data_IF_322701548576
#
_entry.id   IF_322701548576
#
_cell.length_a   1.000
_cell.length_b   1.000
_cell.length_c   1.000
_cell.angle_alpha   90.00
_cell.angle_beta   90.00
_cell.angle_gamma   90.00
#
_symmetry.space_group_name_H-M   'P 1'
#
loop_
_entity.id
_entity.type
_entity.pdbx_description
1 polymer ?
#
# COMPACT_ATOMS: atom_id res chain seq x y z
N UNK A 1 14.30 11.83 13.09
CA UNK A 1 13.18 12.67 11.74
C UNK A 1 12.26 12.92 12.53
N UNK A 2 12.16 14.55 13.00
CA UNK A 2 10.83 14.50 13.28
C UNK A 2 9.74 14.60 12.85
N UNK A 3 8.70 14.05 12.40
CA UNK A 3 7.39 14.67 11.66
C UNK A 3 7.01 15.79 12.15
N UNK A 4 6.71 16.66 11.55
CA UNK A 4 5.58 17.59 11.71
C UNK A 4 4.13 17.49 11.57
N UNK A 5 3.75 17.72 13.36
CA UNK A 5 2.15 17.12 13.17
C UNK A 5 1.56 18.03 11.89
N UNK A 6 1.71 17.60 10.49
CA UNK A 6 0.98 17.43 9.17
C UNK A 6 -0.83 16.98 9.48
N UNK A 7 -1.63 17.05 8.54
CA UNK A 7 -2.53 16.35 8.62
C UNK A 7 -1.87 14.95 8.00
N UNK A 8 -2.38 13.95 8.43
CA UNK A 8 -2.44 12.72 8.19
C UNK A 8 -3.31 12.25 6.76
N UNK A 9 -3.18 11.97 5.89
CA UNK A 9 -4.27 11.51 4.97
C UNK A 9 -3.75 10.09 4.15
N UNK A 10 -4.58 9.43 4.06
CA UNK A 10 -4.71 7.88 3.60
C UNK A 10 -4.23 7.89 2.14
N UNK A 11 -2.94 6.83 1.95
CA UNK A 11 -2.29 6.61 1.06
C UNK A 11 -2.96 6.54 -0.17
N UNK A 12 -2.76 7.27 -1.33
CA UNK A 12 -3.66 6.77 -2.54
C UNK A 12 -3.77 5.36 -2.82
N UNK A 13 -3.14 4.79 -3.22
CA UNK A 13 -2.84 3.42 -3.71
C UNK A 13 -3.63 2.67 -2.78
N UNK A 14 -3.87 2.97 -1.25
CA UNK A 14 -4.84 1.95 0.03
C UNK A 14 -6.15 2.07 -0.60
N UNK A 15 -6.62 3.51 -0.93
CA UNK A 15 -8.02 3.68 -1.04
C UNK A 15 -8.42 2.76 -2.29
N UNK A 16 -7.21 2.36 -3.32
CA UNK A 16 -7.83 1.52 -4.47
C UNK A 16 -8.53 0.15 -3.50
N UNK A 17 -6.94 0.14 -3.07
CA UNK A 17 -6.86 -1.48 -2.43
C UNK A 17 -8.63 -1.75 -1.08
N UNK A 18 -9.09 -0.83 -0.59
CA UNK A 18 -10.19 -0.54 0.23
C UNK A 18 -11.31 -0.59 -0.58
N UNK A 19 -11.38 0.12 -1.94
CA UNK A 19 -12.51 0.23 -2.77
C UNK A 19 -12.80 -1.24 -3.07
N UNK A 20 -11.68 -2.15 -3.91
CA UNK A 20 -11.47 -3.41 -4.38
C UNK A 20 -12.05 -4.46 -3.08
N UNK A 21 -11.63 -4.18 -2.15
CA UNK A 21 -11.87 -5.32 -0.88
C UNK A 21 -13.65 -4.87 -0.79
N UNK A 22 -14.62 -3.29 -0.75
CA UNK A 22 -15.90 -3.31 -0.59
C UNK A 22 -16.74 -4.10 -1.84
N UNK A 23 -15.42 -3.99 -3.16
CA UNK A 23 -16.23 -4.63 -4.14
C UNK A 23 -16.79 -5.80 -4.48
N UNK A 24 -15.50 -6.75 -3.16
CA UNK A 24 -15.19 -8.13 -3.69
C UNK A 24 -16.60 -8.70 -2.41
N UNK A 25 -16.44 -7.72 -1.14
CA UNK A 25 -17.83 -8.01 -0.50
C UNK A 25 -19.04 -7.97 -0.36
N UNK A 26 -19.46 -7.10 -1.63
CA UNK A 26 -20.52 -6.95 -2.17
C UNK A 26 -21.04 -8.12 -3.15
N UNK A 27 -20.08 -8.70 -3.83
CA UNK A 27 -20.25 -9.64 -4.72
C UNK A 27 -20.32 -10.86 -4.04
N UNK A 28 -19.48 -11.14 -3.09
CA UNK A 28 -18.97 -12.81 -2.59
C UNK A 28 -19.63 -12.76 -0.97
N UNK A 29 -19.80 -11.68 -0.55
CA UNK A 29 -20.11 -11.51 1.55
C UNK A 29 -19.25 -11.08 1.83
N UNK A 30 -19.00 -11.82 3.26
CA UNK A 30 -17.88 -11.55 4.00
C UNK A 30 -17.66 -10.57 4.62
N UNK A 31 -16.48 -10.10 5.46
CA UNK A 31 -16.56 -8.71 5.87
C UNK A 31 -15.22 -8.28 5.37
N UNK A 32 -14.65 -6.87 6.03
CA UNK A 32 -13.46 -5.78 5.26
C UNK A 32 -13.16 -5.13 6.54
N UNK A 33 -11.76 -5.86 7.04
CA UNK A 33 -10.92 -5.30 8.24
C UNK A 33 -9.94 -4.63 7.52
N UNK A 34 -10.03 -3.28 8.26
CA UNK A 34 -8.49 -2.17 7.91
C UNK A 34 -7.79 -2.00 8.72
N UNK A 35 -6.25 -2.71 8.27
CA UNK A 35 -5.33 -2.90 9.52
C UNK A 35 -4.47 -1.86 8.50
N UNK A 36 -3.39 -0.87 10.04
CA UNK A 36 -2.22 -0.09 9.57
C UNK A 36 -1.03 0.13 10.62
N UNK A 37 -0.29 0.27 10.49
CA UNK A 37 0.52 0.28 11.89
C UNK A 37 1.01 1.99 11.36
N UNK A 38 1.14 2.75 12.52
CA UNK A 38 1.03 3.87 12.62
C UNK A 38 1.57 4.54 14.10
N UNK A 39 1.51 5.74 14.27
CA UNK A 39 1.23 6.76 15.19
C UNK A 39 -0.42 6.83 15.56
N UNK A 40 -0.66 7.26 17.31
CA UNK A 40 -2.11 7.18 17.61
C UNK A 40 -2.88 7.82 16.61
N UNK A 41 -2.35 8.84 15.73
CA UNK A 41 -2.85 9.97 15.14
C UNK A 41 -3.51 9.61 13.84
N UNK A 42 -3.50 8.13 13.17
CA UNK A 42 -3.25 7.18 12.28
C UNK A 42 -5.41 7.12 12.62
N UNK A 43 -5.25 7.29 13.90
CA UNK A 43 -7.09 6.75 13.85
C UNK A 43 -7.77 7.48 13.10
N UNK A 44 -7.62 9.03 13.10
CA UNK A 44 -8.38 9.31 12.12
C UNK A 44 -8.62 9.14 10.74
N UNK A 45 -7.69 8.65 9.86
CA UNK A 45 -7.47 7.63 8.62
C UNK A 45 -8.41 6.06 8.87
N UNK A 46 -8.39 5.60 9.81
CA UNK A 46 -9.15 4.26 10.29
C UNK A 46 -10.77 4.83 10.26
N UNK A 47 -11.10 6.22 10.68
CA UNK A 47 -12.33 6.92 11.08
C UNK A 47 -13.09 6.81 9.41
N UNK A 48 -11.78 7.22 8.66
CA UNK A 48 -12.88 7.59 6.98
C UNK A 48 -12.93 6.51 6.22
N UNK A 49 -12.19 4.94 6.78
CA UNK A 49 -12.34 4.33 6.01
C UNK A 49 -13.52 3.40 6.47
N UNK A 50 -14.10 3.31 7.86
CA UNK A 50 -15.58 3.42 8.19
C UNK A 50 -16.47 4.46 7.22
N UNK A 51 -16.49 5.40 7.06
CA UNK A 51 -17.15 5.93 6.30
C UNK A 51 -16.93 5.55 4.86
N UNK A 52 -16.18 4.77 3.97
CA UNK A 52 -16.29 4.03 2.91
C UNK A 52 -16.80 2.96 2.89
N UNK A 53 -17.05 2.39 4.10
CA UNK A 53 -17.99 0.69 4.50
C UNK A 53 -17.22 0.27 5.59
N UNK A 54 -15.76 -0.13 5.43
CA UNK A 54 -15.06 -0.67 6.33
C UNK A 54 -15.78 -1.59 7.39
N UNK A 55 -16.02 -2.70 7.47
CA UNK A 55 -16.54 -3.22 9.10
C UNK A 55 -15.54 -3.16 10.15
N UNK A 56 -14.55 -3.40 10.22
CA UNK A 56 -13.56 -3.09 11.34
C UNK A 56 -12.28 -2.62 10.91
N UNK A 57 -11.64 -1.59 11.91
CA UNK A 57 -10.39 -0.83 11.75
C UNK A 57 -9.50 -1.04 12.68
N UNK A 58 -8.19 -1.08 12.94
CA UNK A 58 -7.21 -1.94 13.68
C UNK A 58 -5.97 -0.85 13.39
N UNK A 59 -5.24 -0.68 14.68
CA UNK A 59 -4.30 0.25 14.42
C UNK A 59 -3.31 -0.73 15.11
N UNK A 60 -1.92 -0.91 14.53
CA UNK A 60 -1.00 -0.87 15.30
C UNK A 60 0.26 0.14 15.58
N UNK A 61 -0.04 0.37 16.89
CA UNK A 61 0.29 1.05 17.53
C UNK A 61 1.32 1.24 18.75
N UNK A 62 2.61 1.18 18.33
CA UNK A 62 3.47 1.27 19.71
C UNK A 62 5.23 2.09 19.21
N UNK A 63 5.79 2.85 20.40
CA UNK A 63 6.69 3.73 20.47
C UNK A 63 7.58 2.09 19.62
N UNK A 64 7.84 0.94 19.97
CA UNK A 64 8.51 -0.42 19.56
C UNK A 64 8.64 -0.62 18.11
N UNK A 65 7.18 0.15 17.27
CA UNK A 65 7.38 0.07 15.72
C UNK A 65 7.92 1.39 14.95
N UNK A 66 8.63 2.09 15.68
CA UNK A 66 8.97 4.18 15.20
C UNK A 66 10.33 3.22 14.54
N UNK A 67 10.28 4.12 13.51
CA UNK A 67 11.68 3.62 12.62
C UNK A 67 11.84 2.41 12.01
N UNK A 68 10.45 1.64 11.44
CA UNK A 68 10.89 0.31 10.90
C UNK A 68 10.57 0.80 9.61
N UNK A 69 11.54 0.05 8.76
CA UNK A 69 11.66 -0.62 7.26
C UNK A 69 10.98 -0.95 6.98
N UNK A 70 11.19 -1.56 5.53
CA UNK A 70 10.20 -2.36 4.86
C UNK A 70 10.04 -3.81 5.96
N UNK A 71 11.04 -4.78 6.43
CA UNK A 71 11.41 -5.89 6.59
C UNK A 71 10.19 -5.86 8.35
N UNK A 72 10.87 -4.51 8.89
CA UNK A 72 10.25 -4.89 10.31
C UNK A 72 8.67 -3.97 10.41
N UNK A 73 8.19 -3.41 9.34
CA UNK A 73 6.87 -2.66 9.12
C UNK A 73 6.37 -4.33 8.65
N UNK A 74 6.44 -5.17 7.31
CA UNK A 74 5.97 -6.13 6.96
C UNK A 74 5.49 -7.19 7.87
N UNK A 75 6.59 -6.99 9.08
CA UNK A 75 6.66 -8.45 9.93
C UNK A 75 5.73 -7.88 11.13
N UNK A 76 5.54 -7.05 11.63
CA UNK A 76 4.72 -5.78 12.17
C UNK A 76 3.49 -6.43 11.78
N UNK A 77 3.15 -5.81 10.81
CA UNK A 77 1.84 -5.89 10.28
C UNK A 77 1.74 -7.68 9.89
N UNK A 78 1.78 -8.64 9.71
CA UNK A 78 2.22 -9.90 9.36
C UNK A 78 1.71 -10.44 10.84
N UNK A 79 2.39 -10.34 12.02
CA UNK A 79 1.58 -10.65 13.60
C UNK A 79 0.25 -10.47 13.65
N UNK A 80 -0.25 -8.53 13.13
CA UNK A 80 -0.64 -8.11 13.58
C UNK A 80 -2.12 -9.04 12.73
N UNK A 81 -1.91 -9.39 11.48
CA UNK A 81 -2.92 -10.08 10.50
C UNK A 81 -3.55 -11.36 11.77
N UNK A 82 -2.33 -11.88 12.20
CA UNK A 82 -2.17 -13.32 12.76
C UNK A 82 -3.30 -12.91 14.07
N UNK A 83 -3.25 -12.02 15.04
CA UNK A 83 -3.52 -11.39 15.83
C UNK A 83 -5.14 -11.64 14.99
N UNK A 84 -5.44 -11.10 14.38
CA UNK A 84 -7.22 -10.68 14.20
C UNK A 84 -7.42 -12.27 13.46
N UNK A 85 -6.95 -13.29 13.56
CA UNK A 85 -6.94 -14.81 13.02
C UNK A 85 -6.61 -15.03 11.45
N UNK A 86 -6.29 -13.79 10.53
CA UNK A 86 -5.81 -14.09 9.48
C UNK A 86 -6.94 -13.39 8.72
N UNK A 87 -6.79 -13.60 7.42
CA UNK A 87 -7.85 -13.24 6.07
C UNK A 87 -7.57 -14.60 5.23
N UNK A 88 -8.81 -14.43 4.12
CA UNK A 88 -9.19 -15.15 2.90
C UNK A 88 -8.03 -14.78 1.81
N UNK A 89 -8.48 -13.20 2.11
CA UNK A 89 -8.07 -12.19 0.66
C UNK A 89 -7.21 -10.89 2.07
N UNK A 90 -5.98 -11.20 1.41
CA UNK A 90 -5.37 -9.79 1.79
C UNK A 90 -5.08 -8.88 0.78
N UNK A 91 -5.56 -7.63 1.01
CA UNK A 91 -5.53 -6.52 -0.32
C UNK A 91 -4.08 -5.51 0.20
N UNK A 92 -3.54 -5.39 -0.31
CA UNK A 92 -2.62 -3.58 -0.05
C UNK A 92 -2.30 -2.91 -1.65
N UNK A 93 -2.45 -1.48 -1.46
CA UNK A 93 -1.64 -0.71 -2.29
C UNK A 93 -0.56 -1.36 -2.85
N UNK A 94 -0.56 -0.48 -4.16
CA UNK A 94 1.11 -1.18 -4.57
C UNK A 94 2.35 -0.81 -3.85
N UNK A 95 2.16 0.27 -3.41
CA UNK A 95 3.04 1.21 -3.02
C UNK A 95 2.58 2.78 -2.10
N UNK A 96 3.25 3.09 -1.28
CA UNK A 96 3.47 4.18 -0.64
C UNK A 96 3.70 5.58 -0.64
N UNK A 97 3.33 6.80 -0.99
CA UNK A 97 3.95 7.39 -1.86
C UNK A 97 4.45 8.36 -0.67
N UNK A 98 5.10 8.32 0.37
CA UNK A 98 6.34 8.21 1.02
C UNK A 98 7.36 7.51 1.10
N UNK A 99 6.98 6.38 1.09
CA UNK A 99 8.45 5.17 0.92
C UNK A 99 8.72 4.46 -0.41
N UNK A 100 7.67 4.69 -1.39
CA UNK A 100 7.49 4.10 -2.93
C UNK A 100 8.50 2.62 -2.75
N UNK A 101 8.73 2.03 -2.19
CA UNK A 101 9.39 1.23 -2.23
C UNK A 101 8.61 -0.25 -2.95
N UNK A 102 7.37 -0.40 -2.76
CA UNK A 102 6.74 -1.85 -3.21
C UNK A 102 6.89 -2.97 -2.81
N UNK A 103 6.73 -2.99 -1.81
CA UNK A 103 7.63 -4.09 -0.94
C UNK A 103 6.87 -4.85 0.43
N UNK A 104 6.28 -3.73 0.92
CA UNK A 104 5.77 -4.38 2.16
C UNK A 104 4.41 -5.33 1.69
N UNK A 105 3.47 -5.43 0.66
CA UNK A 105 2.79 -6.02 0.80
C UNK A 105 3.03 -8.01 0.53
N UNK A 106 4.31 -7.71 -0.69
CA UNK A 106 4.98 -9.28 -0.81
C UNK A 106 6.05 -9.80 0.23
N UNK A 107 6.14 -8.64 0.59
CA UNK A 107 6.73 -9.36 2.50
C UNK A 107 5.74 -9.88 3.30
N UNK A 108 4.75 -9.04 3.07
CA UNK A 108 3.75 -9.66 4.82
C UNK A 108 3.37 -10.94 3.91
N UNK A 109 3.29 -11.56 2.63
CA UNK A 109 2.88 -12.66 1.99
C UNK A 109 4.13 -13.76 2.52
N UNK A 110 5.21 -13.58 2.09
CA UNK A 110 6.11 -14.26 2.98
C UNK A 110 6.15 -14.53 4.19
N UNK A 111 5.59 -13.57 5.17
CA UNK A 111 6.03 -13.91 6.34
C UNK A 111 4.88 -14.76 6.68
N UNK A 112 3.76 -14.79 6.06
CA UNK A 112 2.29 -15.43 6.50
C UNK A 112 2.34 -17.22 5.46
N UNK A 113 3.15 -16.67 4.85
CA UNK A 113 3.68 -17.67 3.56
C UNK A 113 2.46 -18.64 2.96
N UNK A 114 1.78 -17.20 2.04
CA UNK A 114 0.68 -16.72 1.59
C UNK A 114 1.27 -16.86 0.06
N UNK A 115 0.32 -17.03 -1.16
CA UNK A 115 0.73 -16.68 -2.37
C UNK A 115 0.31 -15.88 -2.64
N UNK A 116 1.04 -15.13 -3.81
CA UNK A 116 0.60 -13.63 -3.47
C UNK A 116 0.68 -12.81 -5.24
N UNK A 117 0.10 -12.07 -5.73
CA UNK A 117 0.48 -11.59 -6.97
C UNK A 117 1.04 -9.59 -6.60
N UNK A 118 1.78 -9.70 -7.03
CA UNK A 118 1.73 -8.26 -7.15
C UNK A 118 1.29 -7.12 -8.12
N UNK A 119 1.34 -6.02 -8.14
CA UNK A 119 0.74 -4.81 -9.42
C UNK A 119 -0.40 -5.52 -9.91
N UNK A 120 -1.66 -5.91 -9.44
CA UNK A 120 -2.64 -6.58 -10.10
C UNK A 120 -3.52 -5.18 -10.79
N UNK A 121 -3.47 -5.02 -12.11
CA UNK A 121 -4.31 -3.78 -12.97
C UNK A 121 -5.81 -4.47 -12.93
N UNK A 122 -6.35 -5.68 -12.45
CA UNK A 122 -7.51 -6.10 -12.93
C UNK A 122 -8.07 -7.65 -11.93
N UNK A 123 -9.25 -7.27 -11.72
CA UNK A 123 -9.55 -8.59 -10.93
C UNK A 123 -10.52 -9.08 -12.36
N UNK A 124 -9.98 -10.60 -13.01
CA UNK A 124 -11.01 -10.91 -13.95
C UNK A 124 -12.08 -11.83 -13.78
N UNK A 125 -11.71 -12.26 -12.20
CA UNK A 125 -12.77 -12.78 -11.45
C UNK A 125 -12.24 -13.47 -10.37
N UNK A 126 -13.51 -13.73 -9.29
CA UNK A 126 -13.31 -14.26 -7.81
C UNK A 126 -14.39 -15.14 -7.74
N UNK A 127 -14.41 -16.16 -6.98
CA UNK A 127 -15.25 -17.28 -5.95
C UNK A 127 -14.85 -16.94 -5.18
N UNK A 128 -15.47 -18.42 -3.90
CA UNK A 128 -15.14 -19.55 -3.03
C UNK A 128 -13.67 -19.44 -3.09
N UNK A 129 -13.27 -19.88 -3.66
CA UNK A 129 -12.25 -20.77 -3.80
C UNK A 129 -10.41 -19.62 -4.28
N UNK A 130 -10.93 -19.23 -4.85
CA UNK A 130 -9.53 -18.39 -6.25
C UNK A 130 -10.11 -17.09 -6.18
N UNK A 131 -9.00 -16.40 -6.37
CA UNK A 131 -9.41 -15.09 -7.55
C UNK A 131 -8.23 -14.82 -8.75
N UNK A 132 -8.45 -14.53 -9.73
CA UNK A 132 -8.38 -14.42 -11.01
C UNK A 132 -7.80 -13.07 -11.02
N UNK A 133 -6.92 -12.76 -11.33
CA UNK A 133 -5.65 -11.57 -11.63
C UNK A 133 -5.63 -11.13 -12.93
N UNK A 134 -5.51 -10.23 -13.29
CA UNK A 134 -4.14 -9.52 -14.47
C UNK A 134 -3.20 -8.16 -13.68
N UNK A 135 -2.11 -8.98 -14.45
CA UNK A 135 -0.97 -7.95 -13.96
C UNK A 135 -0.35 -7.36 -15.27
N UNK A 136 0.20 -6.10 -15.54
CA UNK A 136 0.47 -5.90 -16.57
C UNK A 136 1.88 -4.91 -16.08
N UNK A 137 2.59 -6.18 -17.09
CA UNK A 137 4.61 -5.93 -16.66
C UNK A 137 4.60 -4.83 -18.09
N UNK A 138 5.77 -4.92 -17.54
CA UNK A 138 6.59 -4.01 -18.82
C UNK A 138 6.46 -4.07 -19.86
N UNK A 139 6.49 -5.66 -20.45
CA UNK A 139 6.44 -6.03 -21.68
C UNK A 139 5.09 -6.88 -22.05
N UNK A 140 4.52 -7.55 -20.73
CA UNK A 140 3.70 -8.76 -21.15
C UNK A 140 2.39 -8.34 -20.28
N UNK A 141 1.24 -8.70 -20.65
CA UNK A 141 0.08 -9.31 -19.72
C UNK A 141 -0.17 -10.18 -19.33
N UNK A 142 0.09 -11.04 -18.13
CA UNK A 142 0.00 -12.24 -17.34
C UNK A 142 -1.37 -12.02 -16.44
N UNK A 143 -2.47 -13.15 -17.08
CA UNK A 143 -3.22 -13.38 -15.94
C UNK A 143 -3.10 -15.13 -15.31
N UNK A 144 -3.79 -14.74 -14.04
CA UNK A 144 -3.10 -15.78 -12.36
C UNK A 144 -4.43 -16.07 -11.87
N UNK A 145 -4.59 -17.39 -12.03
CA UNK A 145 -5.35 -17.59 -10.54
C UNK A 145 -5.01 -17.65 -9.26
N UNK A 146 -5.51 -17.35 -8.55
CA UNK A 146 -4.65 -17.66 -7.28
C UNK A 146 -5.56 -18.34 -5.84
N UNK A 147 -5.17 -19.41 -5.75
CA UNK A 147 -6.27 -19.67 -4.48
C UNK A 147 -6.51 -19.50 -2.90
N UNK A 148 -7.40 -19.08 -2.38
CA UNK A 148 -7.13 -18.59 -1.09
C UNK A 148 -6.94 -19.46 0.12
N UNK A 149 -5.74 -18.93 1.14
CA UNK A 149 -5.62 -17.53 0.95
C UNK A 149 -4.85 -17.02 0.39
N UNK A 150 -4.80 -15.83 0.30
CA UNK A 150 -3.20 -15.34 -0.62
C UNK A 150 -3.92 -13.41 -0.60
N UNK A 151 -2.29 -13.10 -1.08
CA UNK A 151 -2.36 -11.56 -0.72
C UNK A 151 -2.22 -11.18 -2.20
N UNK A 152 -2.59 -10.03 -2.57
CA UNK A 152 -2.61 -9.15 -3.79
C UNK A 152 -2.19 -7.78 -3.33
N UNK A 153 -1.05 -7.02 -4.19
CA UNK A 153 -1.15 -5.51 -4.60
C UNK A 153 -2.12 -4.85 -5.70
N UNK A 154 -2.69 -3.72 -5.38
CA UNK A 154 -3.32 -3.07 -6.39
C UNK A 154 -2.86 -2.23 -7.01
N UNK A 155 -2.39 -2.22 -8.35
CA UNK A 155 -2.22 -0.54 -9.31
C UNK A 155 -3.87 -0.14 -9.23
N UNK A 156 -2.97 1.68 -9.55
CA UNK A 156 -3.54 2.77 -9.33
C UNK A 156 -4.73 2.38 -10.23
N UNK A 157 -5.62 2.99 -10.29
CA UNK A 157 -6.86 3.59 -11.77
C UNK A 157 -7.29 2.05 -11.84
N UNK A 158 -7.14 1.14 -11.21
CA UNK A 158 -7.96 -0.76 -10.64
C UNK A 158 -9.83 0.14 -11.18
N UNK A 159 -9.68 0.90 -9.88
CA UNK A 159 -11.06 0.78 -9.63
C UNK A 159 -11.25 2.65 -9.51
N UNK A 160 -12.28 2.87 -9.29
CA UNK A 160 -12.78 4.42 -9.02
C UNK A 160 -13.15 4.79 -7.47
N UNK A 161 -12.12 4.92 -6.54
CA UNK A 161 -12.84 4.52 -4.91
C UNK A 161 -13.82 5.63 -4.62
N UNK A 162 -14.88 5.15 -3.81
CA UNK A 162 -16.34 5.68 -3.38
C UNK A 162 -15.58 6.85 -2.50
N UNK A 163 -16.68 7.62 -2.57
CA UNK A 163 -16.56 9.06 -1.47
C UNK A 163 -16.98 8.74 -0.24
N UNK A 164 -16.46 9.16 0.89
CA UNK A 164 -16.86 9.20 2.23
C UNK A 164 -18.52 8.84 2.34
N UNK A 165 -19.20 8.36 3.01
CA UNK A 165 -20.79 8.20 3.29
C UNK A 165 -21.26 9.44 4.01
N UNK A 166 -21.97 10.37 4.57
CA UNK A 166 -21.99 11.29 5.50
C UNK A 166 -23.12 10.34 6.48
N UNK A 167 -24.13 9.59 5.95
CA UNK A 167 -24.99 8.80 6.80
C UNK A 167 -23.85 7.46 7.55
N UNK A 168 -22.87 6.95 6.90
CA UNK A 168 -21.91 5.64 7.36
C UNK A 168 -21.17 6.39 8.86
N UNK A 169 -20.99 8.19 8.33
CA UNK A 169 -19.71 8.83 9.06
C UNK A 169 -21.04 9.05 10.53
N UNK A 170 -22.24 9.09 10.29
CA UNK A 170 -22.66 9.52 11.52
C UNK A 170 -23.46 7.53 12.22
N UNK A 171 -23.45 6.93 11.64
CA UNK A 171 -23.80 5.94 11.84
C UNK A 171 -22.55 4.82 12.62
N UNK A 172 -21.28 5.19 11.97
CA UNK A 172 -20.06 4.71 13.13
C UNK A 172 -19.41 5.58 13.42
N UNK A 173 -19.84 6.34 14.04
CA UNK A 173 -19.03 7.32 14.74
C UNK A 173 -18.89 7.10 16.25
N UNK A 174 -19.47 6.48 16.70
CA UNK A 174 -19.45 5.41 18.08
C UNK A 174 -18.77 4.43 17.96
N UNK A 175 -18.00 3.74 16.70
CA UNK A 175 -17.43 2.56 16.42
C UNK A 175 -15.93 2.59 16.91
N UNK A 176 -15.60 1.62 17.80
CA UNK A 176 -14.11 1.64 18.43
C UNK A 176 -13.21 1.50 17.05
N UNK A 177 -12.50 1.98 16.81
CA UNK A 177 -11.19 1.88 16.05
C UNK A 177 -10.04 1.24 17.50
N UNK A 178 -9.86 -0.30 17.12
CA UNK A 178 -8.66 -1.19 17.58
C UNK A 178 -7.47 -1.19 17.68
N UNK A 179 -6.35 -0.49 18.81
CA UNK A 179 -5.14 -0.69 18.86
C UNK A 179 -4.86 -1.85 19.66
N UNK A 180 -3.89 -2.23 17.96
CA UNK A 180 -2.69 -3.35 18.90
C UNK A 180 -1.62 -3.19 18.94
N UNK A 181 -0.93 -3.26 20.48
CA UNK A 181 0.22 -2.50 20.93
C UNK A 181 1.70 -3.72 20.39
N UNK A 182 2.26 -3.58 21.16
CA UNK A 182 3.55 -4.46 20.79
C UNK A 182 2.87 -6.09 21.55
N UNK A 183 2.46 -6.10 22.88
CA UNK A 183 2.50 -6.69 23.76
C UNK A 183 0.72 -7.76 23.35
N UNK A 184 0.54 -7.68 22.32
CA UNK A 184 -0.96 -8.36 21.78
C UNK A 184 -0.30 -8.73 20.62
N UNK A 185 0.97 -8.57 20.14
CA UNK A 185 1.71 -9.77 19.10
C UNK A 185 2.00 -10.72 19.61
N UNK A 186 2.35 -12.11 18.38
CA UNK A 186 2.59 -13.41 19.48
C UNK A 186 4.04 -13.41 19.36
N UNK A 187 4.72 -13.01 18.46
CA UNK A 187 6.48 -12.88 18.81
C UNK A 187 6.86 -11.43 19.28
N UNK A 188 7.38 -11.40 20.52
CA UNK A 188 8.01 -10.14 21.31
C UNK A 188 9.37 -10.07 21.64
N UNK A 189 9.94 -10.52 20.28
CA UNK A 189 11.27 -10.53 19.83
C UNK A 189 11.94 -9.26 19.62
N UNK A 190 11.99 -8.31 20.58
CA UNK A 190 12.20 -6.98 20.03
C UNK A 190 13.43 -6.77 18.59
N UNK A 191 14.23 -7.35 18.89
CA UNK A 191 15.10 -7.68 17.83
C UNK A 191 14.15 -7.64 16.30
N UNK A 192 13.01 -7.83 16.11
CA UNK A 192 12.42 -7.79 15.02
C UNK A 192 11.52 -6.66 14.67
N UNK A 193 11.59 -5.65 15.13
CA UNK A 193 10.86 -4.73 15.17
C UNK A 193 11.08 -3.06 15.14
N UNK A 194 10.48 -2.44 14.64
CA UNK A 194 11.23 -0.86 14.52
C UNK A 194 12.31 -0.59 13.87
N UNK A 195 12.70 0.32 15.05
CA UNK A 195 14.57 0.39 13.88
C UNK A 195 15.23 -0.42 14.29
N UNK A 196 15.11 -1.28 15.46
CA UNK A 196 16.18 -2.24 16.02
C UNK A 196 16.15 -3.40 14.82
N UNK A 197 14.68 -3.91 14.63
CA UNK A 197 14.47 -4.88 13.65
C UNK A 197 14.72 -4.51 12.13
N UNK A 198 14.94 -3.26 11.79
CA UNK A 198 15.88 -2.49 10.31
C UNK A 198 16.63 -2.68 9.94
N UNK A 199 17.13 -3.86 9.06
CA UNK A 199 18.54 -3.89 8.63
C UNK A 199 19.02 -2.50 7.60
N UNK A 200 18.25 -1.38 7.57
CA UNK A 200 18.13 -0.59 6.50
C UNK A 200 17.76 0.76 7.22
N UNK A 201 18.27 1.88 7.34
CA UNK A 201 18.14 3.24 8.34
C UNK A 201 18.30 4.50 7.40
N UNK A 202 17.12 5.57 7.50
CA UNK A 202 17.61 7.06 6.65
C UNK A 202 18.49 7.34 7.10
N UNK A 203 20.22 7.36 6.78
CA UNK A 203 20.97 8.09 6.89
C UNK A 203 21.37 9.73 6.37
N UNK A 204 20.49 10.25 5.65
CA UNK A 204 20.25 11.66 5.10
C UNK A 204 19.19 11.76 3.80
N UNK A 205 18.70 12.70 4.67
CA UNK A 205 17.43 13.39 3.27
C UNK A 205 18.10 15.04 2.77
N UNK A 206 17.78 15.13 1.33
CA UNK A 206 18.18 15.81 0.41
C UNK A 206 17.06 16.15 -0.69
N UNK A 207 16.37 17.69 -0.75
CA UNK A 207 15.63 17.82 -1.79
C UNK A 207 16.14 17.37 -2.84
N UNK A 208 15.39 16.90 -4.23
CA UNK A 208 16.15 16.72 -5.69
C UNK A 208 17.33 17.86 -6.04
N UNK A 209 17.84 17.82 -6.96
CA UNK A 209 18.36 18.78 -7.78
C UNK A 209 17.30 19.61 -8.28
N UNK A 210 17.90 21.40 -8.66
CA UNK A 210 16.80 21.79 -9.24
C UNK A 210 16.72 21.09 -10.61
N UNK A 211 15.75 20.76 -11.30
CA UNK A 211 15.85 20.43 -12.42
C UNK A 211 16.40 21.08 -13.77
N UNK A 212 17.62 21.23 -14.78
CA UNK A 212 18.08 21.73 -15.56
C UNK A 212 16.94 22.04 -16.08
N UNK A 213 17.11 23.70 -16.57
CA UNK A 213 16.14 24.52 -17.25
C UNK A 213 16.02 23.88 -18.72
N UNK A 214 14.87 23.91 -18.54
CA UNK A 214 14.23 23.61 -20.34
C UNK A 214 14.89 23.63 -21.50
N UNK A 215 15.62 23.15 -22.35
CA UNK A 215 15.99 23.56 -23.63
C UNK A 215 15.00 23.42 -24.81
N UNK A 216 15.03 24.71 -25.54
CA UNK A 216 13.75 24.70 -26.88
C UNK A 216 14.77 24.89 -27.74
N UNK A 217 14.61 23.76 -28.83
CA UNK A 217 15.40 23.58 -29.62
C UNK A 217 14.59 24.30 -30.91
N UNK A 218 15.83 25.85 -31.37
CA UNK A 218 15.05 26.47 -32.03
C UNK A 218 15.96 26.12 -33.85
N UNK A 219 14.80 26.84 -34.42
CA UNK A 219 15.10 26.39 -35.94
C UNK A 219 14.26 25.93 -36.95
N UNK A 220 14.35 24.80 -38.18
CA UNK A 220 13.50 24.23 -38.64
C UNK A 220 13.36 23.01 -38.51
N UNK A 221 12.27 22.39 -39.07
CA UNK A 221 11.78 20.73 -38.69
C UNK A 221 13.34 20.09 -38.81
N UNK A 222 14.03 19.73 -40.00
CA UNK A 222 15.28 18.92 -39.84
C UNK A 222 16.55 19.31 -39.23
N UNK A 223 16.90 20.78 -38.76
CA UNK A 223 17.86 20.74 -37.77
C UNK A 223 17.54 20.57 -36.23
N UNK A 224 16.22 20.67 -35.76
CA UNK A 224 15.96 20.53 -34.27
C UNK A 224 15.78 19.05 -34.60
N UNK A 225 15.10 18.22 -35.42
CA UNK A 225 15.66 16.90 -35.06
C UNK A 225 16.74 16.09 -35.17
N UNK A 226 17.72 16.64 -35.95
CA UNK A 226 19.06 16.42 -36.09
C UNK A 226 19.89 16.64 -34.29
N UNK A 227 19.11 17.99 -33.73
CA UNK A 227 19.64 18.11 -32.55
C UNK A 227 19.13 17.42 -31.63
N UNK A 228 17.80 16.93 -31.48
CA UNK A 228 16.93 16.27 -30.45
C UNK A 228 17.71 14.58 -30.77
N UNK A 229 18.45 14.17 -32.19
CA UNK A 229 19.00 13.38 -32.22
C UNK A 229 20.01 12.97 -31.35
N UNK A 230 21.16 14.04 -31.73
CA UNK A 230 22.36 14.40 -30.96
C UNK A 230 22.38 14.49 -29.06
N UNK A 231 21.31 15.26 -29.28
CA UNK A 231 20.89 15.58 -27.10
C UNK A 231 20.57 13.70 -26.65
N UNK A 232 19.79 12.82 -27.37
CA UNK A 232 19.35 11.63 -27.38
C UNK A 232 20.34 10.78 -27.17
N UNK A 233 21.25 10.45 -27.99
CA UNK A 233 22.36 9.91 -28.26
C UNK A 233 23.53 10.64 -27.15
N UNK A 234 23.87 11.83 -27.08
CA UNK A 234 24.96 12.11 -25.97
C UNK A 234 24.18 11.45 -24.48
N UNK A 235 23.10 11.53 -24.27
CA UNK A 235 22.67 11.11 -22.89
C UNK A 235 22.27 9.76 -23.18
N UNK A 236 22.66 8.82 -23.84
CA UNK A 236 22.53 7.35 -23.69
C UNK A 236 20.95 6.93 -23.69
N UNK A 237 20.63 7.73 -24.22
CA UNK A 237 18.39 7.15 -24.56
C UNK A 237 17.96 6.49 -25.61
N UNK A 238 18.78 6.99 -26.61
CA UNK A 238 18.87 6.04 -28.11
C UNK A 238 20.18 5.63 -28.49
#
# INVERSE_FOLDING_TARGET
>A
MKRLSGDTRTNPYDLFALETALQLREKLGGTVTVLTMGPPQAEEMMRDAYTMGADDAVILSDRKFAGADVLATSYALAQGITVLGGADLIICGRQTTDGDTAQVGPAIAEHLTLSHAAWVAEITGADESAIRVRQDLVSVSQESEIPYPCLITVDKDMCVPRLPSYLLKKETAARPVRVLTFVNLPDQDLSRYGLIGSPTAVVRMFAPAEREKQVYLEGDAPGKTDELFAILTGKKII
#
